data_IF_884544987967
#
_entry.id   IF_884544987967
#
_cell.length_a   1.000
_cell.length_b   1.000
_cell.length_c   1.000
_cell.angle_alpha   90.00
_cell.angle_beta   90.00
_cell.angle_gamma   90.00
#
_symmetry.space_group_name_H-M   'P 1'
#
loop_
_entity.id
_entity.type
_entity.pdbx_description
1 polymer ?
#
# COMPACT_ATOMS: atom_id res chain seq x y z
N UNK A 1 21.48 3.80 -13.35
CA UNK A 1 21.32 2.58 -12.24
C UNK A 1 20.18 3.07 -12.12
N UNK A 2 19.22 1.81 -12.57
CA UNK A 2 17.22 1.99 -11.88
C UNK A 2 17.33 2.02 -10.70
N UNK A 3 16.57 2.58 -10.09
CA UNK A 3 16.33 3.65 -8.80
C UNK A 3 15.13 2.35 -8.31
N UNK A 4 15.48 1.26 -7.80
CA UNK A 4 14.66 0.97 -7.09
C UNK A 4 13.97 1.64 -5.95
N UNK A 5 13.41 2.48 -6.09
CA UNK A 5 12.27 3.36 -4.99
C UNK A 5 11.53 2.68 -4.01
N UNK A 6 12.62 2.13 -2.85
CA UNK A 6 12.01 1.47 -1.81
C UNK A 6 10.60 1.81 -1.37
N UNK A 7 9.48 1.89 -1.64
CA UNK A 7 8.01 2.19 -1.11
C UNK A 7 8.05 1.42 0.08
N UNK A 8 7.70 2.40 1.38
CA UNK A 8 7.25 1.53 2.15
C UNK A 8 5.33 1.99 2.62
N UNK A 9 4.85 0.52 2.20
CA UNK A 9 3.62 0.81 2.33
C UNK A 9 3.06 -0.15 3.31
N UNK A 10 1.77 0.64 4.17
CA UNK A 10 1.36 0.33 5.53
C UNK A 10 -0.33 0.13 5.20
N UNK A 11 -0.62 -1.01 5.65
CA UNK A 11 -2.35 -1.39 5.75
C UNK A 11 -2.72 -0.93 6.90
N UNK A 12 -3.94 -0.44 7.18
CA UNK A 12 -4.53 -0.58 8.34
C UNK A 12 -5.24 -1.96 8.76
N UNK A 13 -4.89 -2.62 7.61
CA UNK A 13 -5.98 -3.76 7.99
C UNK A 13 -5.82 -4.78 6.84
N UNK A 14 -4.51 -5.69 7.12
CA UNK A 14 -3.67 -6.57 6.67
C UNK A 14 -4.71 -7.69 6.59
N UNK A 15 -5.88 -8.17 7.02
CA UNK A 15 -7.13 -9.23 6.73
C UNK A 15 -7.76 -8.70 5.81
N UNK A 16 -7.95 -7.77 5.54
CA UNK A 16 -9.05 -7.24 3.83
C UNK A 16 -8.30 -6.86 2.82
N UNK A 17 -6.96 -5.99 2.61
CA UNK A 17 -5.74 -5.98 1.81
C UNK A 17 -4.65 -5.68 2.56
N UNK A 18 -3.93 -6.71 1.41
CA UNK A 18 -2.23 -7.13 1.65
C UNK A 18 -1.56 -5.96 0.68
N UNK A 19 -0.22 -5.34 1.10
CA UNK A 19 0.64 -4.44 -0.26
C UNK A 19 1.65 -5.34 -0.25
N UNK A 20 1.88 -5.56 -1.60
CA UNK A 20 3.49 -6.45 -1.87
C UNK A 20 4.42 -5.17 -1.97
N UNK A 21 5.75 -5.83 -2.05
CA UNK A 21 6.94 -5.22 -2.05
C UNK A 21 7.00 -3.89 -3.45
N UNK A 22 6.25 -4.32 -4.41
CA UNK A 22 6.46 -3.69 -5.62
C UNK A 22 5.16 -2.71 -6.02
N UNK A 23 4.68 -2.32 -4.79
CA UNK A 23 3.58 -1.84 -4.61
C UNK A 23 1.82 -2.46 -5.04
N UNK A 24 2.05 -3.59 -5.50
CA UNK A 24 0.86 -4.03 -5.81
C UNK A 24 -0.31 -4.73 -4.61
N UNK A 25 -1.49 -3.55 -4.35
CA UNK A 25 -2.17 -3.88 -3.86
C UNK A 25 -3.64 -4.88 -3.60
N UNK A 26 -3.70 -5.94 -3.00
CA UNK A 26 -4.64 -7.44 -2.63
C UNK A 26 -5.36 -6.87 -2.05
N UNK A 27 -6.67 -7.05 -2.49
CA UNK A 27 -7.41 -7.25 -1.97
C UNK A 27 -8.21 -8.57 -1.05
N UNK A 28 -7.87 -9.29 -0.08
CA UNK A 28 -7.78 -10.61 0.64
C UNK A 28 -9.75 -10.89 1.55
N UNK A 29 -9.89 -10.08 2.01
CA UNK A 29 -11.19 -10.41 1.91
C UNK A 29 -12.47 -9.33 2.10
N UNK A 30 -13.78 -9.19 1.92
CA UNK A 30 -14.59 -8.16 1.96
C UNK A 30 -14.68 -7.33 2.95
N UNK A 31 -14.12 -5.77 2.54
CA UNK A 31 -13.94 -4.84 3.78
C UNK A 31 -13.64 -3.88 3.18
N UNK A 32 -13.14 -2.60 4.49
CA UNK A 32 -12.76 -1.29 3.90
C UNK A 32 -11.46 -1.19 4.34
N UNK A 33 -9.64 -0.91 3.72
CA UNK A 33 -8.81 -1.04 4.49
C UNK A 33 -8.32 0.25 3.58
N UNK A 34 -7.15 0.99 4.14
CA UNK A 34 -6.42 2.25 3.67
C UNK A 34 -4.94 2.01 3.97
N UNK A 35 -4.17 2.18 2.58
CA UNK A 35 -3.01 1.70 2.44
C UNK A 35 -1.79 3.09 2.21
N UNK A 36 -1.42 3.44 3.13
CA UNK A 36 -0.66 4.52 2.72
C UNK A 36 0.69 4.38 2.60
N UNK A 37 0.95 5.01 1.36
CA UNK A 37 2.61 4.42 0.62
C UNK A 37 3.22 6.10 1.18
N UNK A 38 4.44 5.72 1.32
CA UNK A 38 5.30 6.83 1.62
C UNK A 38 7.16 6.67 1.00
N UNK A 39 7.01 7.40 0.23
CA UNK A 39 8.78 7.12 -1.20
C UNK A 39 9.97 6.92 0.37
N UNK A 40 10.66 6.27 -0.18
CA UNK A 40 11.89 6.23 0.85
C UNK A 40 12.76 7.29 0.95
N UNK A 41 12.53 8.78 -0.06
CA UNK A 41 13.05 9.81 -0.05
C UNK A 41 12.36 10.40 1.29
N UNK A 42 11.35 10.05 1.50
CA UNK A 42 10.74 10.95 2.48
C UNK A 42 9.57 12.08 1.82
N UNK A 43 10.13 12.49 0.66
CA UNK A 43 9.31 13.64 0.10
C UNK A 43 7.91 13.78 -0.58
N UNK A 44 7.55 12.16 -0.15
CA UNK A 44 5.82 11.68 -1.13
C UNK A 44 5.51 10.83 -0.51
N UNK A 45 3.62 11.32 0.08
CA UNK A 45 2.91 9.93 0.71
C UNK A 45 2.07 10.35 0.34
N UNK A 46 1.22 8.42 -0.34
CA UNK A 46 -0.08 9.14 -0.77
C UNK A 46 -1.10 7.78 -0.20
N UNK A 47 -2.04 8.01 0.13
CA UNK A 47 -3.37 7.15 0.39
C UNK A 47 -3.99 6.80 -0.27
N UNK A 48 -4.40 5.53 -0.54
CA UNK A 48 -5.41 4.49 -1.19
C UNK A 48 -6.04 3.50 -0.15
N UNK A 49 -7.58 3.95 -0.63
CA UNK A 49 -8.95 3.64 -0.10
C UNK A 49 -9.14 2.47 -0.39
N UNK A 50 -8.71 1.13 -0.09
CA UNK A 50 -9.38 -0.05 -1.22
C UNK A 50 -10.69 -0.80 -0.19
N UNK A 51 -11.81 -0.75 -0.84
CA UNK A 51 -12.80 -1.09 -0.81
C UNK A 51 -13.00 -1.97 -1.63
N UNK A 52 -13.34 -3.74 -0.70
CA UNK A 52 -13.40 -4.75 -1.33
C UNK A 52 -14.95 -5.58 -1.08
N UNK A 53 -15.53 -5.72 -2.09
CA UNK A 53 -17.27 -5.76 -1.98
C UNK A 53 -17.37 -7.26 -2.72
#
# INVERSE_FOLDING_TARGET
MPQINKLTFKTSDPTVATVSSDGTVAGVKAGSATVTVTTDDGGKTATATVTVA
#
